data_IF_590290276289
#
_entry.id   IF_590290276289
#
_cell.length_a   1.000
_cell.length_b   1.000
_cell.length_c   1.000
_cell.angle_alpha   90.00
_cell.angle_beta   90.00
_cell.angle_gamma   90.00
#
_symmetry.space_group_name_H-M   'P 1'
#
loop_
_entity.id
_entity.type
_entity.pdbx_description
1 polymer ?
#
# COMPACT_ATOMS: atom_id res chain seq x y z
N UNK A 1 -7.35 14.57 11.33
CA UNK A 1 -7.36 12.88 10.55
C UNK A 1 -5.69 12.47 10.79
N UNK A 2 -5.55 11.45 11.56
CA UNK A 2 -4.60 11.17 12.05
C UNK A 2 -3.89 9.90 10.88
N UNK A 3 -2.71 10.43 10.20
CA UNK A 3 -2.05 8.81 9.31
C UNK A 3 -0.97 8.87 10.04
N UNK A 4 -0.49 7.48 9.32
CA UNK A 4 0.56 6.38 9.96
C UNK A 4 1.75 7.69 9.84
N UNK A 5 2.71 7.59 10.47
CA UNK A 5 3.93 8.04 10.11
C UNK A 5 4.99 6.68 9.24
N UNK A 6 4.92 6.48 8.33
CA UNK A 6 5.23 5.24 7.23
C UNK A 6 6.52 5.44 7.13
N UNK A 7 7.25 6.81 7.00
CA UNK A 7 9.00 6.75 7.34
C UNK A 7 9.30 6.20 8.42
N UNK A 8 9.12 6.20 9.91
CA UNK A 8 9.46 5.29 11.10
C UNK A 8 9.24 4.15 11.21
N UNK A 9 10.57 3.89 11.36
CA UNK A 9 10.69 2.05 11.34
C UNK A 9 10.03 1.09 12.18
N UNK A 10 9.19 1.65 13.69
CA UNK A 10 8.55 1.40 14.54
C UNK A 10 6.98 0.93 13.71
N UNK A 11 6.49 1.80 13.17
CA UNK A 11 5.20 2.31 12.47
C UNK A 11 5.34 1.02 11.26
N UNK A 12 6.34 0.90 10.44
CA UNK A 12 6.40 -0.29 9.23
C UNK A 12 6.45 -1.98 10.38
N UNK A 13 7.59 -1.84 11.11
CA UNK A 13 7.39 -3.00 11.56
C UNK A 13 5.93 -3.46 12.27
N UNK A 14 5.30 -2.63 13.35
CA UNK A 14 3.71 -2.56 13.75
C UNK A 14 2.63 -3.02 12.47
N UNK A 15 2.85 -2.64 11.58
CA UNK A 15 1.94 -2.35 10.42
C UNK A 15 2.17 -3.98 9.30
N UNK A 16 3.87 -4.20 9.33
CA UNK A 16 4.02 -5.26 8.63
C UNK A 16 3.73 -6.62 9.42
N UNK A 17 4.12 -6.84 10.98
CA UNK A 17 3.90 -7.77 12.00
C UNK A 17 2.22 -7.90 12.04
N UNK A 18 1.37 -6.57 11.86
CA UNK A 18 -0.14 -6.98 11.77
C UNK A 18 -0.75 -8.13 10.50
N UNK A 19 -0.01 -7.89 9.45
CA UNK A 19 -0.25 -8.26 8.07
C UNK A 19 0.10 -9.91 8.62
N UNK A 20 1.62 -9.99 8.90
CA UNK A 20 1.91 -11.14 9.36
C UNK A 20 1.36 -12.10 10.17
N UNK A 21 0.52 -11.69 11.20
CA UNK A 21 -0.46 -12.28 11.89
C UNK A 21 -1.17 -12.72 11.90
N UNK A 22 -2.43 -11.80 11.02
CA UNK A 22 -3.32 -12.06 10.24
C UNK A 22 -3.43 -13.33 9.14
N UNK A 23 -2.32 -13.32 8.28
CA UNK A 23 -2.10 -14.59 8.01
C UNK A 23 -1.44 -16.07 8.53
N UNK A 24 -0.68 -15.57 9.76
CA UNK A 24 -0.18 -17.20 10.65
C UNK A 24 -1.64 -17.97 11.85
N UNK A 25 -2.52 -16.62 12.22
CA UNK A 25 -3.61 -16.88 13.21
C UNK A 25 -4.56 -17.39 12.58
N UNK A 26 -5.03 -16.71 11.35
CA UNK A 26 -6.27 -16.98 10.88
C UNK A 26 -6.22 -17.32 9.60
N UNK A 27 -4.66 -17.81 8.78
CA UNK A 27 -4.60 -18.17 7.47
C UNK A 27 -5.29 -17.65 6.24
N UNK A 28 -5.29 -15.92 6.25
CA UNK A 28 -6.14 -15.68 5.25
C UNK A 28 -5.25 -15.96 3.86
N UNK A 29 -5.84 -15.76 2.83
CA UNK A 29 -5.18 -16.28 1.31
C UNK A 29 -4.92 -14.90 1.35
N UNK A 30 -5.14 -13.36 1.25
CA UNK A 30 -5.20 -12.65 0.56
C UNK A 30 -5.27 -11.56 1.64
N UNK A 31 -5.15 -9.96 0.97
CA UNK A 31 -5.20 -8.88 1.19
C UNK A 31 -5.85 -7.65 0.35
N UNK A 32 -7.03 -6.99 0.43
CA UNK A 32 -7.78 -5.93 -0.37
C UNK A 32 -7.43 -4.65 0.52
N UNK A 33 -6.25 -3.68 0.00
CA UNK A 33 -5.92 -2.53 0.12
C UNK A 33 -6.50 -1.63 -0.16
N UNK A 34 -7.25 -0.94 0.84
CA UNK A 34 -8.64 0.14 -0.13
C UNK A 34 -7.86 1.39 -0.08
N UNK A 35 -7.87 2.49 -0.83
CA UNK A 35 -8.02 3.99 -1.14
C UNK A 35 -5.91 3.73 -1.23
N UNK A 36 -5.32 2.82 -1.85
CA UNK A 36 -3.87 3.68 -1.56
C UNK A 36 -3.58 4.68 -2.35
N UNK A 37 -4.07 4.93 -3.38
CA UNK A 37 -4.23 6.59 -3.33
C UNK A 37 -3.85 7.56 -2.45
N UNK A 38 -4.88 7.28 -1.21
CA UNK A 38 -4.58 8.01 -0.13
C UNK A 38 -3.77 8.12 0.55
N UNK A 39 -2.94 7.17 0.66
CA UNK A 39 -1.96 6.83 0.81
C UNK A 39 -0.47 7.00 0.06
N UNK A 40 -0.55 7.12 -1.13
CA UNK A 40 0.07 7.46 -2.26
C UNK A 40 0.70 9.04 -2.12
N UNK A 41 -0.26 9.74 -1.86
CA UNK A 41 -0.36 11.13 -2.09
C UNK A 41 -0.14 11.87 -0.63
N UNK A 42 0.54 13.56 -0.84
CA UNK A 42 0.57 13.90 0.11
C UNK A 42 -1.12 14.91 0.42
N UNK A 43 -1.48 15.10 -0.75
CA UNK A 43 -2.94 15.57 -1.01
C UNK A 43 -4.32 14.18 -0.46
N UNK A 44 -3.82 13.12 -0.31
CA UNK A 44 -4.51 12.09 0.49
C UNK A 44 -5.30 11.62 -1.24
N UNK A 45 -4.94 12.09 -2.33
CA UNK A 45 -6.27 11.74 -3.43
C UNK A 45 -7.19 12.74 -3.10
N UNK A 46 -7.21 13.96 -3.32
CA UNK A 46 -8.68 15.10 -3.27
C UNK A 46 -8.02 15.79 -4.55
N UNK A 47 -6.68 15.71 -5.45
CA UNK A 47 -6.70 16.13 -6.44
C UNK A 47 -7.39 15.72 -7.55
N UNK A 48 -7.74 16.26 -8.24
CA UNK A 48 -8.81 15.67 -10.12
C UNK A 48 -7.40 15.06 -11.05
N UNK A 49 -6.92 13.84 -10.74
CA UNK A 49 -6.44 13.21 -11.89
C UNK A 49 -7.35 13.06 -13.22
N UNK A 50 -6.86 13.67 -13.95
CA UNK A 50 -7.02 13.92 -15.48
C UNK A 50 -6.64 12.78 -16.46
N UNK A 51 -5.81 12.02 -16.52
CA UNK A 51 -5.61 10.99 -16.85
C UNK A 51 -4.09 10.51 -17.49
N UNK A 52 -3.37 11.83 -17.15
CA UNK A 52 -2.01 12.31 -17.60
C UNK A 52 -0.97 11.23 -16.73
N UNK A 53 -0.33 10.94 -17.43
CA UNK A 53 1.14 10.18 -16.64
C UNK A 53 1.57 11.04 -15.70
N UNK A 54 2.06 12.26 -15.83
CA UNK A 54 2.74 13.61 -15.51
C UNK A 54 2.02 13.40 -14.11
N UNK A 55 0.62 12.98 -13.80
CA UNK A 55 0.04 13.35 -12.38
C UNK A 55 0.36 12.40 -11.28
N UNK A 56 0.61 10.91 -11.49
CA UNK A 56 1.05 9.73 -10.99
C UNK A 56 2.47 10.09 -10.39
N UNK A 57 2.83 10.71 -11.26
CA UNK A 57 4.54 10.53 -10.72
C UNK A 57 5.12 11.87 -10.54
N UNK A 58 4.57 12.87 -9.46
CA UNK A 58 5.13 14.19 -9.33
C UNK A 58 5.52 14.28 -7.74
N UNK A 59 5.91 15.32 -7.89
CA UNK A 59 6.29 16.36 -5.90
C UNK A 59 5.19 15.54 -4.84
N UNK A 60 4.18 15.26 -5.34
CA UNK A 60 3.02 14.59 -4.19
C UNK A 60 3.14 13.56 -3.73
N UNK A 61 3.82 12.64 -4.24
CA UNK A 61 3.79 11.09 -4.16
C UNK A 61 5.14 11.18 -2.69
N UNK A 62 4.31 10.39 -1.79
CA UNK A 62 5.14 10.32 -0.40
C UNK A 62 6.25 8.95 -0.80
N UNK A 63 7.49 9.20 -1.03
CA UNK A 63 8.30 8.19 -0.80
C UNK A 63 8.52 7.34 -0.34
N UNK A 64 8.42 7.91 1.27
CA UNK A 64 7.88 6.81 2.68
C UNK A 64 7.09 5.54 2.41
N UNK A 65 6.03 6.47 1.48
CA UNK A 65 4.66 5.53 2.01
C UNK A 65 4.65 4.88 0.78
N UNK A 66 5.72 5.32 -0.32
CA UNK A 66 5.65 4.16 -1.66
C UNK A 66 6.61 2.89 -1.18
N UNK A 67 7.44 3.35 -0.84
CA UNK A 67 8.38 2.35 0.11
C UNK A 67 7.70 1.58 1.02
N UNK A 68 6.78 1.75 1.95
CA UNK A 68 6.25 0.93 2.65
C UNK A 68 4.89 0.03 1.80
N UNK A 69 4.37 0.56 0.83
CA UNK A 69 3.64 -0.50 -0.20
C UNK A 69 4.80 -1.46 -1.15
N UNK A 70 5.84 -0.96 -1.70
CA UNK A 70 7.11 -1.66 -2.01
C UNK A 70 7.07 -2.89 -1.23
N UNK A 71 7.50 -2.79 0.01
CA UNK A 71 8.10 -2.95 1.55
C UNK A 71 7.09 -4.76 1.70
N UNK A 72 6.08 -3.98 2.27
CA UNK A 72 4.59 -4.75 2.01
C UNK A 72 4.66 -6.26 1.27
N UNK A 73 4.62 -5.74 -0.54
CA UNK A 73 4.00 -6.63 -1.01
C UNK A 73 5.75 -7.67 -1.27
N UNK A 74 6.93 -7.17 -1.44
CA UNK A 74 7.83 -7.96 -1.60
C UNK A 74 7.82 -9.14 -0.13
N UNK A 75 7.50 -8.63 0.99
CA UNK A 75 7.66 -9.19 2.46
C UNK A 75 6.66 -10.65 2.38
N UNK A 76 5.02 -9.73 2.17
CA UNK A 76 4.59 -10.80 1.92
C UNK A 76 4.49 -12.11 1.02
N UNK A 77 4.83 -11.95 -0.23
CA UNK A 77 4.80 -12.78 -1.22
C UNK A 77 6.09 -14.14 -0.93
N UNK A 78 7.41 -13.36 -0.44
CA UNK A 78 8.43 -14.13 0.00
C UNK A 78 8.18 -14.91 1.35
N UNK A 79 6.92 -14.27 2.36
CA UNK A 79 6.80 -15.48 3.29
C UNK A 79 5.88 -16.49 2.80
N UNK A 80 4.73 -16.08 2.08
CA UNK A 80 3.88 -16.67 1.78
C UNK A 80 3.54 -16.76 0.62
N UNK A 81 3.95 -17.33 -0.43
CA UNK A 81 4.27 -17.37 -2.13
C UNK A 81 3.09 -17.36 -3.01
N UNK A 82 1.79 -17.45 -2.35
CA UNK A 82 0.62 -17.90 -2.93
C UNK A 82 -0.36 -16.89 -2.48
N UNK A 83 -0.35 -15.94 -1.41
CA UNK A 83 -0.67 -14.98 -0.52
C UNK A 83 -1.56 -14.25 -2.39
N UNK A 84 -2.46 -13.54 -1.91
CA UNK A 84 -3.71 -12.73 -2.75
C UNK A 84 -3.10 -11.08 -2.50
N UNK A 85 -2.53 -10.08 -3.01
CA UNK A 85 -2.80 -8.96 -2.72
C UNK A 85 -3.46 -7.81 -4.05
N UNK A 86 -4.45 -7.37 -3.06
CA UNK A 86 -5.19 -6.71 -4.14
C UNK A 86 -5.34 -5.08 -3.59
N UNK A 87 -5.12 -4.22 -4.74
CA UNK A 87 -5.13 -2.86 -4.36
C UNK A 87 -6.21 -2.10 -5.25
N UNK A 88 -6.28 -1.17 -4.57
CA UNK A 88 -7.40 -0.24 -4.86
C UNK A 88 -6.97 1.23 -4.86
N UNK A 89 -6.77 1.96 -6.38
CA UNK A 89 -6.56 3.12 -6.40
C UNK A 89 -7.60 3.82 -6.87
N UNK A 90 -7.79 5.16 -6.43
CA UNK A 90 -8.97 6.05 -7.14
C UNK A 90 -8.89 6.37 -8.52
N UNK A 91 -10.06 5.37 -8.81
CA UNK A 91 -10.10 5.24 -10.56
C UNK A 91 -9.90 4.48 -11.07
N UNK A 92 -9.40 3.47 -11.04
CA UNK A 92 -9.61 2.50 -12.19
C UNK A 92 -7.95 2.26 -12.16
N UNK A 93 -7.38 1.60 -11.20
CA UNK A 93 -6.65 0.53 -11.42
C UNK A 93 -6.81 -0.60 -10.19
N UNK A 94 -7.20 -1.78 -10.46
CA UNK A 94 -6.61 -3.22 -9.59
C UNK A 94 -5.56 -3.85 -10.22
N UNK A 95 -4.29 -3.28 -9.57
CA UNK A 95 -3.02 -3.91 -9.77
C UNK A 95 -3.25 -5.42 -8.61
N UNK A 96 -3.42 -6.96 -9.61
CA UNK A 96 -2.46 -7.79 -8.72
C UNK A 96 -0.96 -7.58 -8.55
N UNK A 97 -0.37 -7.03 -7.12
CA UNK A 97 1.13 -7.72 -6.68
C UNK A 97 1.10 -8.87 -7.26
N UNK A 98 2.42 -9.02 -7.59
CA UNK A 98 2.81 -10.42 -8.13
C UNK A 98 4.17 -10.84 -7.51
#
# INVERSE_FOLDING_TARGET
TNLFKYGEHKVKHFLISNLKWWVEEYWIDGFYFHLVGSILYTHNGFTKFTGSFDKYYNQYVSVDRHIYLILVDELLHNLIPHIITIVENAKLMIYFLK
#
